data_IF_967730594024
#
_entry.id   IF_967730594024
#
_cell.length_a   1.000
_cell.length_b   1.000
_cell.length_c   1.000
_cell.angle_alpha   90.00
_cell.angle_beta   90.00
_cell.angle_gamma   90.00
#
_symmetry.space_group_name_H-M   'P 1'
#
loop_
_entity.id
_entity.type
_entity.pdbx_description
1 polymer ?
#
# COMPACT_ATOMS: atom_id res chain seq x y z
N UNK A 1 14.60 2.03 -3.25
CA UNK A 1 14.13 3.86 -2.70
C UNK A 1 12.56 3.28 -2.68
N UNK A 2 12.64 3.88 -1.49
CA UNK A 2 10.76 4.30 -1.04
C UNK A 2 10.11 4.53 -2.25
N UNK A 3 8.70 3.77 -2.39
CA UNK A 3 8.07 4.58 -3.81
C UNK A 3 7.08 5.51 -3.16
N UNK A 4 6.79 6.73 -3.54
CA UNK A 4 6.12 8.04 -2.87
C UNK A 4 5.04 8.23 -4.48
N UNK A 5 3.92 8.09 -3.84
CA UNK A 5 2.55 8.46 -4.32
C UNK A 5 2.02 9.90 -3.82
N UNK A 6 1.50 10.78 -4.79
CA UNK A 6 1.05 11.90 -4.21
C UNK A 6 -0.69 11.92 -5.33
N UNK A 7 -1.71 12.47 -4.78
CA UNK A 7 -2.35 13.06 -5.87
C UNK A 7 -1.76 14.15 -6.90
N UNK A 8 -2.42 14.07 -8.30
CA UNK A 8 -1.94 15.00 -9.12
C UNK A 8 -2.40 16.28 -8.56
N UNK A 9 -2.10 17.74 -9.95
CA UNK A 9 -2.44 18.81 -9.62
C UNK A 9 -3.98 18.72 -9.76
N UNK A 10 -3.98 18.53 -11.74
CA UNK A 10 -5.59 17.53 -11.86
C UNK A 10 -6.32 17.00 -11.16
N UNK A 11 -6.35 15.84 -10.14
CA UNK A 11 -7.17 15.42 -9.46
C UNK A 11 -7.60 16.26 -7.90
N UNK A 12 -6.19 16.84 -7.45
CA UNK A 12 -6.77 17.96 -6.36
C UNK A 12 -7.79 18.74 -6.94
N UNK A 13 -7.88 19.36 -7.92
CA UNK A 13 -8.50 20.43 -8.88
C UNK A 13 -10.31 19.74 -8.66
N UNK A 14 -10.27 18.50 -9.51
CA UNK A 14 -11.06 17.93 -9.79
C UNK A 14 -12.34 16.97 -8.77
N UNK A 15 -11.17 16.31 -7.57
CA UNK A 15 -11.90 15.76 -6.60
C UNK A 15 -11.69 16.26 -5.71
N UNK A 16 -11.23 17.45 -5.23
CA UNK A 16 -11.64 18.30 -3.80
C UNK A 16 -10.67 17.13 -2.98
N UNK A 17 -9.39 16.25 -3.79
CA UNK A 17 -8.33 15.21 -2.86
C UNK A 17 -8.01 16.70 -1.87
N UNK A 18 -8.18 16.42 -0.86
CA UNK A 18 -7.46 17.50 0.46
C UNK A 18 -5.78 16.61 -0.28
N UNK A 19 -4.52 17.62 0.31
CA UNK A 19 -3.38 16.66 0.42
C UNK A 19 -3.09 15.50 1.05
N UNK A 20 -2.56 14.47 0.47
CA UNK A 20 -2.33 13.24 0.67
C UNK A 20 -0.74 12.32 0.16
N UNK A 21 -0.15 11.95 1.05
CA UNK A 21 1.11 10.93 0.47
C UNK A 21 0.91 9.73 0.80
N UNK A 22 1.20 8.73 -0.12
CA UNK A 22 1.29 7.32 0.22
C UNK A 22 3.27 7.13 0.02
N UNK A 23 3.31 6.27 0.61
CA UNK A 23 5.05 5.70 1.21
C UNK A 23 4.52 4.24 1.00
N UNK A 24 5.28 3.48 0.33
CA UNK A 24 5.74 2.29 0.52
C UNK A 24 6.94 1.90 0.61
N UNK A 25 7.31 1.37 1.84
CA UNK A 25 8.79 1.07 2.74
C UNK A 25 8.75 -0.48 2.55
N UNK A 26 9.23 -0.95 1.25
CA UNK A 26 9.28 -3.02 1.77
C UNK A 26 7.62 -3.43 2.71
N UNK A 27 7.91 -3.45 3.53
CA UNK A 27 7.40 -4.03 4.12
C UNK A 27 6.10 -3.49 5.07
N UNK A 28 6.03 -2.37 4.71
CA UNK A 28 5.21 -1.16 5.39
C UNK A 28 4.72 -0.10 4.84
N UNK A 29 3.72 0.28 5.02
CA UNK A 29 2.84 1.64 4.01
C UNK A 29 2.61 2.65 5.18
N UNK A 30 3.18 3.80 4.27
CA UNK A 30 2.63 4.85 5.39
C UNK A 30 1.82 6.17 4.78
N UNK A 31 0.31 6.12 5.43
CA UNK A 31 -0.55 7.10 4.31
C UNK A 31 -0.45 8.14 5.57
N UNK A 32 -0.27 9.54 4.60
CA UNK A 32 0.04 11.08 5.37
C UNK A 32 -1.38 11.30 4.77
N UNK A 33 -2.01 11.88 5.75
CA UNK A 33 -3.41 12.51 5.26
C UNK A 33 -4.16 13.77 6.25
N UNK A 34 -4.07 15.05 5.40
CA UNK A 34 -3.66 16.34 6.50
C UNK A 34 -3.00 16.53 7.21
N UNK A 35 -2.04 15.89 7.40
CA UNK A 35 -0.05 16.35 8.24
C UNK A 35 -0.25 14.96 9.31
N UNK A 36 -1.58 14.07 9.57
CA UNK A 36 -1.54 12.78 10.09
C UNK A 36 -0.82 11.56 9.33
N UNK A 37 0.02 11.05 9.80
CA UNK A 37 0.82 10.44 9.14
C UNK A 37 -0.03 8.56 9.79
N UNK A 38 -0.43 7.86 9.23
CA UNK A 38 -0.60 6.60 9.60
C UNK A 38 0.58 5.22 9.23
N UNK A 39 0.78 4.87 10.10
CA UNK A 39 1.58 3.98 9.49
C UNK A 39 1.01 2.55 9.85
N UNK A 40 1.31 1.49 8.87
CA UNK A 40 0.41 0.11 8.39
C UNK A 40 1.35 -0.72 7.91
N UNK A 41 1.84 -2.02 9.20
CA UNK A 41 2.10 -2.79 7.76
C UNK A 41 1.64 -3.51 6.74
N UNK A 42 2.12 -3.99 5.57
CA UNK A 42 1.77 -4.56 4.39
C UNK A 42 1.19 -6.06 5.01
N UNK A 43 1.58 -6.52 5.79
CA UNK A 43 0.60 -8.07 6.73
C UNK A 43 -0.80 -7.49 6.87
N UNK A 44 -0.72 -6.54 7.37
CA UNK A 44 -1.88 -5.97 8.61
C UNK A 44 -3.02 -5.51 7.98
N UNK A 45 -2.81 -4.99 6.39
CA UNK A 45 -3.62 -4.67 5.23
C UNK A 45 -4.37 -5.35 4.55
N UNK A 46 -5.80 -5.37 5.31
CA UNK A 46 -6.90 -6.50 4.57
C UNK A 46 -7.41 -6.55 3.32
N UNK A 47 -7.11 -5.65 2.48
CA UNK A 47 -7.53 -5.19 0.90
C UNK A 47 -7.13 -4.02 0.75
N UNK A 48 -6.34 -3.92 -0.80
CA UNK A 48 -6.54 -2.61 -1.05
C UNK A 48 -7.05 -2.64 -3.13
N UNK A 49 -7.95 -2.18 -2.97
CA UNK A 49 -8.63 -1.49 -3.88
C UNK A 49 -8.41 -0.22 -4.87
N UNK A 50 -7.96 -0.80 -6.16
CA UNK A 50 -7.14 0.99 -6.59
C UNK A 50 -8.70 0.30 -8.49
N UNK A 51 -9.19 1.86 -8.06
CA UNK A 51 -10.46 1.73 -9.03
C UNK A 51 -9.51 3.09 -10.20
N UNK A 52 -9.45 2.60 -11.35
CA UNK A 52 -8.65 2.90 -12.27
C UNK A 52 -9.89 3.91 -13.47
N UNK A 53 -9.49 5.40 -13.41
CA UNK A 53 -10.31 6.14 -13.63
C UNK A 53 -9.42 6.62 -15.81
N UNK A 54 -10.08 6.95 -16.36
CA UNK A 54 -9.52 7.73 -17.59
C UNK A 54 -8.28 8.81 -17.15
N UNK A 55 -8.14 9.10 -16.04
CA UNK A 55 -7.30 10.62 -16.13
C UNK A 55 -6.85 10.68 -14.65
N UNK A 56 -8.08 9.99 -13.63
CA UNK A 56 -7.71 9.75 -12.06
C UNK A 56 -8.21 8.51 -12.08
N UNK A 57 -7.18 8.05 -10.73
CA UNK A 57 -7.48 6.98 -9.93
C UNK A 57 -8.17 7.39 -8.71
N UNK A 58 -8.53 6.32 -7.75
CA UNK A 58 -8.56 6.27 -6.55
C UNK A 58 -8.13 5.45 -5.98
N UNK A 59 -7.42 5.31 -4.46
CA UNK A 59 -7.08 3.92 -4.12
C UNK A 59 -7.83 3.43 -2.59
N UNK A 60 -8.05 2.51 -2.37
CA UNK A 60 -9.10 2.16 -1.06
C UNK A 60 -8.20 1.08 -0.33
N UNK A 61 -7.45 1.76 1.05
CA UNK A 61 -6.62 0.67 1.66
C UNK A 61 -7.53 0.53 2.99
N UNK A 62 -7.73 -0.81 3.24
CA UNK A 62 -8.24 -1.37 4.58
C UNK A 62 -7.71 -2.41 5.48
N UNK A 63 -7.39 -1.70 6.66
CA UNK A 63 -6.42 -2.26 7.86
C UNK A 63 -7.41 -2.58 9.07
N UNK A 64 -8.35 -3.61 9.73
CA UNK A 64 -8.90 -3.85 10.28
C UNK A 64 -10.43 -2.70 10.26
N UNK A 65 -10.44 -1.87 11.39
CA UNK A 65 -11.42 -0.97 11.36
C UNK A 65 -11.31 -0.17 10.42
N UNK A 66 -9.95 0.22 9.97
CA UNK A 66 -9.47 1.46 9.44
C UNK A 66 -9.76 1.25 7.85
N UNK A 67 -10.57 2.37 7.53
CA UNK A 67 -10.53 2.03 5.63
C UNK A 67 -9.75 3.76 5.08
N UNK A 68 -9.91 4.06 4.23
CA UNK A 68 -8.70 5.19 3.77
C UNK A 68 -9.10 5.09 2.47
N UNK A 69 -9.61 6.16 2.41
CA UNK A 69 -9.86 6.53 0.46
C UNK A 69 -8.96 7.16 -0.35
N UNK A 70 -8.09 7.19 -1.09
CA UNK A 70 -7.07 7.99 -1.42
C UNK A 70 -7.67 8.36 -3.05
N UNK A 71 -7.59 10.10 -3.34
CA UNK A 71 -8.20 10.44 -4.54
C UNK A 71 -6.74 10.89 -5.29
N UNK A 72 -7.39 10.76 -6.67
CA UNK A 72 -6.56 12.05 -7.54
C UNK A 72 -5.68 11.86 -8.04
N UNK A 73 -4.92 10.87 -7.90
CA UNK A 73 -3.43 9.92 -8.16
C UNK A 73 -3.69 9.58 -9.86
N UNK A 74 -2.64 10.37 -10.44
CA UNK A 74 -2.77 9.44 -12.05
C UNK A 74 -2.62 7.70 -11.97
N UNK A 75 -3.17 7.70 -13.28
CA UNK A 75 -3.79 6.20 -13.31
C UNK A 75 -2.51 5.00 -13.64
N UNK A 76 -1.30 5.79 -14.38
CA UNK A 76 -0.21 5.23 -14.12
C UNK A 76 0.47 5.04 -13.04
N UNK A 77 0.48 6.07 -12.13
CA UNK A 77 0.89 5.89 -10.77
C UNK A 77 0.21 4.91 -9.46
N UNK A 78 -1.01 5.29 -10.01
CA UNK A 78 -1.76 3.76 -9.56
C UNK A 78 -1.89 2.55 -9.60
N UNK A 79 -1.30 2.37 -10.78
CA UNK A 79 -0.79 0.60 -11.60
C UNK A 79 0.34 1.02 -11.40
N UNK A 80 1.46 1.64 -10.54
CA UNK A 80 2.50 1.29 -10.52
C UNK A 80 2.74 1.25 -8.58
N UNK A 81 1.63 1.54 -8.00
CA UNK A 81 1.54 1.76 -6.55
C UNK A 81 0.85 -0.14 -6.72
N UNK A 82 -0.18 -0.45 -7.40
CA UNK A 82 -0.71 -1.74 -7.20
C UNK A 82 0.63 -2.75 -7.52
N UNK A 83 1.01 -2.28 -8.15
CA UNK A 83 2.24 -3.56 -8.59
C UNK A 83 3.48 -3.64 -7.61
N UNK A 84 3.36 -2.31 -6.98
CA UNK A 84 4.73 -2.56 -6.09
C UNK A 84 3.85 -3.06 -4.88
N UNK A 85 2.77 -2.90 -4.28
CA UNK A 85 2.43 -3.41 -3.03
C UNK A 85 2.34 -4.80 -2.99
N UNK A 86 1.60 -5.64 -4.62
CA UNK A 86 1.64 -6.92 -4.98
C UNK A 86 2.88 -7.58 -5.03
N UNK A 87 4.13 -7.05 -5.11
CA UNK A 87 5.21 -7.23 -4.78
C UNK A 87 5.62 -6.97 -3.33
N UNK A 88 5.53 -6.53 -2.85
CA UNK A 88 6.01 -6.50 -1.47
C UNK A 88 5.46 -7.45 -0.75
N UNK A 89 4.08 -7.59 -0.99
CA UNK A 89 3.21 -8.53 -0.46
C UNK A 89 3.81 -9.87 -0.42
N UNK A 90 4.13 -10.39 -2.02
CA UNK A 90 4.65 -11.65 -2.12
C UNK A 90 5.81 -11.61 -1.64
N UNK A 91 6.81 -11.13 -1.83
CA UNK A 91 8.31 -11.11 -0.87
C UNK A 91 8.02 -11.06 0.73
N UNK A 92 7.12 -10.86 1.33
CA UNK A 92 6.58 -10.90 2.78
C UNK A 92 6.05 -12.69 2.79
N UNK A 93 5.23 -12.93 2.00
CA UNK A 93 4.77 -14.58 1.72
C UNK A 93 6.07 -14.99 1.89
N UNK A 94 6.94 -14.84 0.97
CA UNK A 94 8.04 -15.59 0.75
C UNK A 94 8.45 -15.99 1.91
N UNK A 95 9.32 -14.67 2.94
CA UNK A 95 10.01 -14.77 4.09
C UNK A 95 9.48 -15.56 5.11
N UNK A 96 8.28 -15.10 5.07
CA UNK A 96 7.47 -16.17 6.14
C UNK A 96 7.02 -17.91 5.68
N UNK A 97 6.88 -18.57 4.26
CA UNK A 97 6.94 -19.56 4.56
C UNK A 97 8.83 -20.01 4.50
N UNK A 98 10.10 -18.98 4.19
CA UNK A 98 10.59 -19.87 4.78
C UNK A 98 11.27 -20.12 5.93
N UNK A 99 11.02 -19.17 6.86
CA UNK A 99 10.87 -18.75 8.16
C UNK A 99 10.05 -19.57 8.99
N UNK A 100 8.84 -20.05 8.40
CA UNK A 100 8.04 -21.41 9.08
C UNK A 100 8.82 -23.36 8.58
N UNK A 101 9.78 -23.15 8.06
CA UNK A 101 10.51 -23.97 7.17
C UNK A 101 11.70 -24.50 8.04
N UNK A 102 12.45 -23.21 8.46
CA UNK A 102 13.73 -23.39 9.31
C UNK A 102 12.79 -23.35 10.56
N UNK A 103 12.23 -23.04 10.64
CA UNK A 103 11.58 -23.09 12.31
C UNK A 103 10.99 -25.07 13.07
N UNK A 104 10.37 -25.81 11.74
CA UNK A 104 10.17 -26.51 11.38
C UNK A 104 11.67 -27.81 11.76
N UNK A 105 12.25 -27.63 10.87
CA UNK A 105 13.24 -28.09 11.25
C UNK A 105 14.27 -28.51 11.93
N UNK A 106 14.47 -27.25 12.76
CA UNK A 106 15.08 -27.36 14.01
C UNK A 106 13.96 -27.85 15.22
N UNK A 107 12.96 -28.35 15.11
CA UNK A 107 11.66 -28.89 16.01
C UNK A 107 12.26 -31.10 15.60
N UNK A 108 12.71 -31.03 14.20
CA UNK A 108 12.88 -32.53 14.30
C UNK A 108 14.05 -32.97 14.51
N UNK A 109 15.25 -32.18 15.12
CA UNK A 109 16.41 -32.93 15.65
C UNK A 109 16.82 -32.90 16.97
N UNK A 110 15.25 -33.30 17.64
CA UNK A 110 15.34 -33.00 19.20
C UNK A 110 15.25 -34.53 19.00
#
# INVERSE_FOLDING_TARGET
MPSTWQPSAWGKALTSSGDWTLVLHGDSVTVTLGGVDIVTAVADVEAVVVTRGLFWSHIRIEVGEWVSRLYGIRSKDAAAFERAFAASLKALKLRQRTAGFDAAAHRATL
#
